data_IF_582784070509
#
_entry.id   IF_582784070509
#
_cell.length_a   1.000
_cell.length_b   1.000
_cell.length_c   1.000
_cell.angle_alpha   90.00
_cell.angle_beta   90.00
_cell.angle_gamma   90.00
#
_symmetry.space_group_name_H-M   'P 1'
#
loop_
_entity.id
_entity.type
_entity.pdbx_description
1 polymer ?
#
# COMPACT_ATOMS: atom_id res chain seq x y z
N UNK A 1 -5.86 -35.27 31.14
CA UNK A 1 -5.77 -33.85 30.84
C UNK A 1 -4.64 -32.91 31.73
N UNK A 2 -4.11 -32.78 30.69
CA UNK A 2 -3.82 -31.13 30.73
C UNK A 2 -3.44 -30.31 29.65
N UNK A 3 -3.70 -29.54 29.19
CA UNK A 3 -3.40 -28.76 27.96
C UNK A 3 -1.89 -27.81 28.52
N UNK A 4 -1.31 -27.77 27.35
CA UNK A 4 -0.42 -26.94 27.26
C UNK A 4 -0.24 -26.31 25.94
N UNK A 5 -1.29 -25.23 25.49
CA UNK A 5 -1.15 -24.11 24.91
C UNK A 5 0.28 -23.48 24.93
N UNK A 6 1.13 -23.39 24.13
CA UNK A 6 2.16 -22.60 23.65
C UNK A 6 1.48 -21.51 22.63
N UNK A 7 0.80 -20.46 22.56
CA UNK A 7 1.27 -19.61 22.27
C UNK A 7 2.41 -18.39 22.96
N UNK A 8 3.49 -18.61 22.33
CA UNK A 8 3.80 -17.22 21.90
C UNK A 8 4.40 -16.71 20.72
N UNK A 9 4.39 -15.46 20.34
CA UNK A 9 4.70 -14.99 19.41
C UNK A 9 6.03 -14.31 19.32
N UNK A 10 6.71 -13.79 18.59
CA UNK A 10 7.98 -13.12 18.43
C UNK A 10 8.19 -13.06 16.96
N UNK A 11 8.20 -12.53 15.83
CA UNK A 11 7.31 -11.37 15.87
C UNK A 11 8.27 -10.52 15.49
N UNK A 12 10.09 -10.58 14.76
CA UNK A 12 10.89 -9.78 14.43
C UNK A 12 11.18 -10.03 13.38
N UNK A 13 10.54 -9.91 12.52
CA UNK A 13 11.00 -9.69 11.03
C UNK A 13 11.20 -7.67 11.34
N UNK A 14 12.57 -7.56 11.65
CA UNK A 14 12.99 -6.61 11.49
C UNK A 14 13.11 -6.02 10.11
N UNK A 15 12.49 -4.58 10.01
CA UNK A 15 12.57 -3.72 9.01
C UNK A 15 13.49 -4.17 8.25
N UNK A 16 13.72 -4.80 7.03
CA UNK A 16 14.72 -5.40 5.79
C UNK A 16 14.21 -3.58 5.32
N UNK A 17 15.62 -2.98 5.15
CA UNK A 17 15.77 -1.39 4.37
C UNK A 17 15.57 -1.82 2.54
N UNK A 18 15.16 -3.12 2.58
CA UNK A 18 15.44 -4.21 1.32
C UNK A 18 13.80 -4.02 0.80
N UNK A 19 13.11 -3.91 1.74
CA UNK A 19 11.80 -3.57 1.25
C UNK A 19 10.70 -3.50 -0.07
N UNK A 20 9.94 -4.27 -0.86
CA UNK A 20 9.80 -4.09 -2.10
C UNK A 20 9.02 -2.95 -2.34
N UNK A 21 8.23 -2.26 -0.70
CA UNK A 21 8.11 -0.71 -0.89
C UNK A 21 8.91 0.02 -0.51
N UNK A 22 10.04 0.09 -0.48
CA UNK A 22 10.82 0.74 -0.65
C UNK A 22 11.64 1.41 -1.82
N UNK A 23 11.86 0.12 -2.60
CA UNK A 23 11.98 0.27 -3.85
C UNK A 23 11.03 0.34 -4.79
N UNK A 24 9.77 0.27 -4.27
CA UNK A 24 8.89 1.30 -5.13
C UNK A 24 8.78 2.75 -5.01
N UNK A 25 8.96 3.02 -3.73
CA UNK A 25 8.51 4.32 -3.08
C UNK A 25 9.72 5.21 -3.96
N UNK A 26 11.13 4.95 -4.24
CA UNK A 26 12.12 5.41 -4.54
C UNK A 26 11.54 5.51 -6.03
N UNK A 27 11.56 4.63 -6.77
CA UNK A 27 11.39 4.50 -8.66
C UNK A 27 9.75 5.34 -8.55
N UNK A 28 8.84 5.55 -7.56
CA UNK A 28 7.87 6.71 -7.89
C UNK A 28 8.46 8.24 -7.78
N UNK A 29 9.22 8.03 -6.86
CA UNK A 29 10.03 9.34 -6.76
C UNK A 29 10.35 10.03 -7.61
N UNK A 30 11.26 9.08 -8.64
CA UNK A 30 12.28 9.41 -9.30
C UNK A 30 11.50 9.60 -10.53
N UNK A 31 10.32 9.16 -10.85
CA UNK A 31 9.90 9.06 -11.78
C UNK A 31 9.43 8.19 -12.96
N UNK A 32 9.81 6.49 -12.16
CA UNK A 32 10.14 5.39 -13.21
C UNK A 32 8.78 4.44 -12.26
N UNK A 33 7.71 4.86 -13.33
CA UNK A 33 6.44 4.30 -13.40
C UNK A 33 6.31 2.72 -13.05
N UNK A 34 7.39 2.03 -14.48
CA UNK A 34 7.29 1.09 -15.10
C UNK A 34 7.67 0.08 -13.28
N UNK A 35 9.28 0.41 -13.35
CA UNK A 35 10.10 0.06 -11.81
C UNK A 35 9.02 0.19 -10.47
N UNK A 36 8.34 1.23 -10.28
CA UNK A 36 7.17 1.33 -9.04
C UNK A 36 6.22 0.42 -9.54
N UNK A 37 5.76 0.20 -10.19
CA UNK A 37 4.76 -0.65 -10.60
C UNK A 37 5.31 -2.35 -10.80
N UNK A 38 6.29 -2.71 -10.71
CA UNK A 38 7.43 -3.99 -11.08
C UNK A 38 7.43 -4.06 -9.07
N UNK A 39 8.08 -3.23 -8.60
CA UNK A 39 8.13 -3.48 -7.10
C UNK A 39 6.98 -3.35 -5.93
N UNK A 40 6.00 -2.77 -6.67
CA UNK A 40 4.41 -2.94 -6.21
C UNK A 40 3.89 -4.48 -6.23
N UNK A 41 3.91 -4.65 -7.57
CA UNK A 41 3.85 -6.28 -7.44
C UNK A 41 4.42 -7.69 -7.14
N UNK A 42 5.54 -7.12 -6.74
CA UNK A 42 6.20 -7.61 -5.33
C UNK A 42 5.65 -7.57 -4.29
N UNK A 43 5.56 -6.29 -3.39
CA UNK A 43 5.05 -5.86 -2.49
C UNK A 43 3.65 -6.99 -2.01
N UNK A 44 2.59 -6.78 -3.26
CA UNK A 44 1.73 -6.85 -3.20
C UNK A 44 1.50 -8.73 -3.06
N UNK A 45 2.13 -9.56 -3.62
CA UNK A 45 2.50 -10.47 -3.38
C UNK A 45 2.77 -11.30 -2.22
N UNK A 46 3.79 -10.35 -1.06
CA UNK A 46 4.17 -10.77 0.22
C UNK A 46 3.10 -10.31 0.81
N UNK A 47 2.84 -9.30 0.91
CA UNK A 47 1.47 -8.76 1.85
C UNK A 47 0.18 -8.22 0.80
N UNK A 48 -0.70 -8.74 0.16
CA UNK A 48 -2.01 -8.59 -0.49
C UNK A 48 -2.84 -7.37 0.39
N UNK A 49 -2.73 -7.37 1.64
CA UNK A 49 -3.38 -6.42 2.46
C UNK A 49 -2.35 -5.55 3.00
N UNK A 50 -1.46 -5.04 2.90
CA UNK A 50 -0.75 -3.92 3.03
C UNK A 50 -1.53 -2.71 2.82
N UNK A 51 -2.00 -1.95 3.63
CA UNK A 51 -1.90 -0.39 3.52
C UNK A 51 -1.36 0.45 2.15
N UNK A 52 0.38 0.90 2.70
CA UNK A 52 1.01 1.17 2.25
C UNK A 52 1.38 0.80 0.80
N UNK A 53 1.31 -0.75 0.53
CA UNK A 53 1.33 -0.95 -1.01
C UNK A 53 0.21 0.05 -1.52
N UNK A 54 -0.86 -0.53 -1.07
CA UNK A 54 -2.52 0.35 -1.83
C UNK A 54 -2.32 1.44 -1.88
N UNK A 55 -1.25 2.52 -0.94
CA UNK A 55 -1.12 3.40 -1.18
C UNK A 55 -0.74 4.24 -2.28
N UNK A 56 0.91 3.10 -2.36
CA UNK A 56 1.76 3.57 -3.41
C UNK A 56 0.76 3.74 -4.64
N UNK A 57 0.07 2.23 -5.11
CA UNK A 57 -0.73 1.98 -6.47
C UNK A 57 -1.40 3.42 -6.59
N UNK A 58 -2.20 3.53 -5.73
CA UNK A 58 -3.01 4.96 -5.73
C UNK A 58 -2.42 6.01 -6.23
N UNK A 59 -1.20 6.61 -5.81
CA UNK A 59 -0.52 7.70 -6.02
C UNK A 59 0.16 7.52 -7.97
N UNK A 60 0.94 6.00 -8.10
CA UNK A 60 1.27 4.96 -9.37
C UNK A 60 0.44 5.92 -10.37
N UNK A 61 -1.25 5.82 -10.03
CA UNK A 61 -2.03 5.73 -11.01
C UNK A 61 -2.23 6.77 -11.72
N UNK A 62 -2.31 8.01 -9.99
CA UNK A 62 -2.84 9.71 -10.24
C UNK A 62 -2.01 9.93 -11.09
N UNK A 63 -0.36 10.05 -10.65
CA UNK A 63 0.65 9.87 -11.79
C UNK A 63 0.62 9.65 -12.93
N UNK A 64 -0.27 8.70 -13.47
CA UNK A 64 -0.24 8.32 -14.87
C UNK A 64 -1.55 8.72 -15.27
N UNK A 65 -2.24 9.55 -14.76
CA UNK A 65 -3.53 10.28 -15.25
C UNK A 65 -4.79 9.08 -15.50
N UNK A 66 -4.94 7.77 -14.35
CA UNK A 66 -5.60 6.66 -14.81
C UNK A 66 -6.89 6.64 -13.09
N UNK A 67 -7.73 7.33 -13.35
CA UNK A 67 -7.82 8.13 -11.90
C UNK A 67 -9.20 6.63 -11.54
N UNK A 68 -10.00 6.25 -12.05
CA UNK A 68 -10.23 4.62 -12.48
C UNK A 68 -9.72 3.99 -11.19
N UNK A 69 -8.46 3.80 -11.91
CA UNK A 69 -7.62 2.81 -10.92
C UNK A 69 -6.65 3.39 -9.51
N UNK A 70 -7.12 4.73 -9.93
CA UNK A 70 -6.61 5.72 -8.49
C UNK A 70 -7.74 4.95 -7.50
N UNK A 71 -8.86 5.13 -7.63
CA UNK A 71 -9.56 5.73 -6.78
C UNK A 71 -9.65 3.93 -6.14
N UNK A 72 -10.02 2.92 -7.02
CA UNK A 72 -10.08 1.61 -6.39
C UNK A 72 -8.70 1.39 -5.59
N UNK A 73 -7.34 1.54 -5.56
CA UNK A 73 -6.71 1.51 -5.13
C UNK A 73 -6.55 2.49 -3.39
N UNK A 74 -6.82 3.47 -3.45
CA UNK A 74 -7.02 4.29 -2.32
C UNK A 74 -8.11 3.70 -1.61
N UNK A 75 -9.55 3.32 -2.09
CA UNK A 75 -10.49 2.11 -1.65
C UNK A 75 -9.97 1.33 -0.50
N UNK A 76 -8.89 0.16 -1.45
CA UNK A 76 -8.17 -0.62 -1.12
C UNK A 76 -7.34 -0.34 0.47
N UNK A 77 -6.05 1.07 0.09
CA UNK A 77 -5.50 1.31 1.16
C UNK A 77 -6.47 1.59 2.81
N UNK A 78 -7.76 2.43 1.75
CA UNK A 78 -8.83 2.75 3.08
C UNK A 78 -9.53 1.52 3.62
N UNK A 79 -9.52 0.65 3.14
CA UNK A 79 -9.95 -1.13 3.46
C UNK A 79 -8.70 -1.72 4.74
N UNK A 80 -8.17 -1.93 4.06
CA UNK A 80 -7.39 -2.02 4.72
C UNK A 80 -5.92 -1.63 5.89
N UNK A 81 -6.36 -0.18 5.87
CA UNK A 81 -5.27 0.34 6.75
C UNK A 81 -5.93 0.05 8.44
N UNK A 82 -5.24 0.43 9.24
CA UNK A 82 -5.66 0.95 10.57
C UNK A 82 -5.49 2.29 11.42
N UNK A 83 -4.18 2.42 10.50
CA UNK A 83 -3.36 4.72 10.67
C UNK A 83 -4.25 5.58 10.37
N UNK A 84 -4.66 5.86 11.49
CA UNK A 84 -5.62 7.22 11.04
C UNK A 84 -4.95 8.17 10.00
N UNK A 85 -3.74 8.62 10.19
CA UNK A 85 -3.31 9.37 9.16
C UNK A 85 -3.57 8.89 7.78
N UNK A 86 -3.32 7.93 7.45
CA UNK A 86 -3.41 7.29 6.15
C UNK A 86 -4.83 6.65 5.28
N UNK A 87 -5.78 6.87 6.42
CA UNK A 87 -6.87 6.57 6.09
C UNK A 87 -7.75 7.93 6.31
N UNK A 88 -7.27 9.18 6.60
CA UNK A 88 -7.37 10.12 6.23
C UNK A 88 -7.20 10.96 5.04
N UNK A 89 -5.89 10.60 4.30
CA UNK A 89 -5.13 10.47 3.59
C UNK A 89 -6.21 10.39 2.23
N UNK A 90 -6.46 8.85 2.49
CA UNK A 90 -6.95 8.18 1.61
C UNK A 90 -8.95 8.74 0.92
N UNK A 91 -9.33 9.18 2.28
CA UNK A 91 -10.27 9.89 2.04
C UNK A 91 -10.35 10.84 1.31
N UNK A 92 -9.53 12.13 1.33
CA UNK A 92 -9.10 13.05 1.02
C UNK A 92 -8.80 12.59 -0.94
N UNK A 93 -7.95 12.02 -1.68
CA UNK A 93 -8.13 11.56 -2.51
C UNK A 93 -9.06 11.18 -3.56
N UNK A 94 -9.98 10.06 -2.48
CA UNK A 94 -10.76 9.46 -2.62
C UNK A 94 -12.18 10.53 -3.17
N UNK A 95 -12.66 11.63 -2.60
CA UNK A 95 -13.41 12.85 -2.37
C UNK A 95 -12.98 13.72 -3.97
N UNK A 96 -11.17 13.69 -3.61
CA UNK A 96 -10.78 14.41 -4.93
C UNK A 96 -11.43 13.68 -6.33
N UNK A 97 -10.88 12.95 -6.45
CA UNK A 97 -11.03 12.12 -7.75
C UNK A 97 -12.60 11.14 -8.01
N UNK A 98 -13.63 11.13 -6.79
CA UNK A 98 -14.79 11.57 -7.08
C UNK A 98 -15.16 12.75 -7.79
N UNK A 99 -15.14 14.00 -7.32
CA UNK A 99 -15.65 15.26 -7.91
C UNK A 99 -14.80 15.38 -9.72
N UNK A 100 -13.67 14.90 -9.71
CA UNK A 100 -13.25 15.04 -10.72
C UNK A 100 -13.85 14.20 -12.29
N UNK A 101 -14.73 13.34 -11.30
CA UNK A 101 -15.17 11.97 -12.62
C UNK A 101 -16.70 12.87 -13.18
#
# INVERSE_FOLDING_TARGET
>A
MRLLSLLLIMGFIGADDSSALSKASAALNAGLFEDALKHISVAQKEDPKNAEMHRMKAFLHEALDDPKNALESWKACLKHSKDKNIRREAKIHIKNLMEEM
#
